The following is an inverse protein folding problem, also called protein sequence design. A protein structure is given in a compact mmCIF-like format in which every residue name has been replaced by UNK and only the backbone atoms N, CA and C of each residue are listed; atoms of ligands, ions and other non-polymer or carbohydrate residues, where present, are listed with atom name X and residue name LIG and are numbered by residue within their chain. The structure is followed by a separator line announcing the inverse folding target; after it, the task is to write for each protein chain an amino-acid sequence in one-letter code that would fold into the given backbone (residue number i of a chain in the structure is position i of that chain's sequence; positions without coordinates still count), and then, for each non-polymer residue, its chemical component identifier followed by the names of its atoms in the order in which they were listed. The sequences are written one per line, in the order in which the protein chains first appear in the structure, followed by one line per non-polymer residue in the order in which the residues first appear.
data_IF_025204821931
#
_entry.id   IF_025204821931
#
_cell.length_a   1.000
_cell.length_b   1.000
_cell.length_c   1.000
_cell.angle_alpha   90.00
_cell.angle_beta   90.00
_cell.angle_gamma   90.00
#
_symmetry.space_group_name_H-M   'P 1'
#
loop_
_entity.id
_entity.type
_entity.pdbx_description
1 polymer ?
#
# COMPACT_ATOMS: atom_id res chain seq x y z
N UNK A 1 -7.13 10.30 9.07
CA UNK A 1 -7.17 8.80 8.65
C UNK A 1 -6.85 7.71 10.03
N UNK A 2 -6.99 6.37 9.96
CA UNK A 2 -6.51 5.43 11.02
C UNK A 2 -5.02 5.18 10.77
N UNK A 3 -3.84 5.19 12.09
CA UNK A 3 -2.90 5.47 11.56
C UNK A 3 -2.47 3.81 11.44
N UNK A 4 -3.14 2.87 11.62
CA UNK A 4 -3.29 1.29 11.31
C UNK A 4 -3.15 1.37 10.14
N UNK A 5 -2.22 0.07 9.24
CA UNK A 5 -1.99 -0.09 7.62
C UNK A 5 -3.64 -0.48 7.55
N UNK A 6 -3.62 -2.00 8.14
CA UNK A 6 -5.13 -3.06 7.82
C UNK A 6 -6.48 -2.03 8.52
N UNK A 7 -5.99 -1.22 9.26
CA UNK A 7 -8.02 -0.50 9.16
C UNK A 7 -8.13 0.35 8.63
N UNK A 8 -6.78 1.41 7.86
CA UNK A 8 -6.77 2.43 7.18
C UNK A 8 -7.61 1.49 5.48
N UNK A 9 -6.67 0.27 5.16
CA UNK A 9 -6.85 -0.03 4.20
C UNK A 9 -8.44 -0.72 4.43
N UNK A 10 -9.28 -1.40 4.97
CA UNK A 10 -10.24 -1.76 5.31
C UNK A 10 -11.41 -0.68 5.60
N UNK A 11 -11.15 0.41 6.35
CA UNK A 11 -12.13 1.64 5.74
C UNK A 11 -12.30 2.35 4.41
N UNK A 12 -11.23 2.21 3.50
CA UNK A 12 -10.71 2.58 2.23
C UNK A 12 -11.56 1.52 0.91
N UNK A 13 -11.62 0.74 1.61
CA UNK A 13 -12.19 -0.90 1.00
C UNK A 13 -13.79 -1.32 1.31
N UNK A 14 -14.40 0.15 2.63
CA UNK A 14 -15.76 0.16 3.08
C UNK A 14 -16.05 -1.32 3.92
N UNK A 15 -14.78 -1.72 4.28
CA UNK A 15 -14.93 -3.19 4.89
C UNK A 15 -14.93 -2.55 6.75
N UNK A 16 -16.00 -2.68 7.53
CA UNK A 16 -16.12 -2.98 8.65
C UNK A 16 -15.09 -3.25 9.23
N UNK A 17 -14.63 -2.31 10.53
CA UNK A 17 -13.42 -2.52 11.15
C UNK A 17 -14.04 -3.95 12.16
N UNK A 18 -14.55 -4.00 13.12
CA UNK A 18 -15.19 -5.23 13.35
C UNK A 18 -15.30 -6.33 12.46
N UNK A 19 -15.51 -6.63 11.17
CA UNK A 19 -14.91 -7.74 10.55
C UNK A 19 -13.72 -8.03 10.29
N UNK A 20 -13.69 -9.54 10.78
CA UNK A 20 -12.39 -10.04 10.94
C UNK A 20 -12.29 -11.17 9.96
N UNK A 21 -12.97 -10.52 9.01
CA UNK A 21 -13.18 -12.33 7.71
C UNK A 21 -12.31 -12.32 7.17
N UNK A 22 -11.96 -11.20 6.65
CA UNK A 22 -10.72 -10.68 5.41
C UNK A 22 -9.72 -10.31 5.99
N UNK A 23 -9.21 -10.20 7.11
CA UNK A 23 -8.02 -10.02 7.83
C UNK A 23 -6.77 -10.36 7.51
N UNK A 24 -6.72 -11.84 7.02
CA UNK A 24 -5.70 -13.00 6.95
C UNK A 24 -5.77 -12.83 5.24
N UNK A 25 -6.44 -12.52 4.49
CA UNK A 25 -6.40 -12.21 2.95
C UNK A 25 -6.31 -11.05 2.69
N UNK A 26 -6.55 -9.62 3.63
CA UNK A 26 -5.59 -8.67 3.23
C UNK A 26 -4.32 -8.44 3.58
N UNK A 27 -4.35 -8.68 4.77
CA UNK A 27 -2.39 -9.21 4.90
C UNK A 27 -1.55 -9.72 4.28
N UNK A 28 -2.20 -10.64 3.93
CA UNK A 28 -1.27 -11.39 2.75
C UNK A 28 -0.97 -10.26 1.45
N UNK A 29 -2.22 -9.99 1.17
CA UNK A 29 -2.09 -9.06 0.02
C UNK A 29 -0.74 -7.55 0.23
N UNK A 30 -1.15 -7.21 1.53
CA UNK A 30 -0.65 -6.10 1.97
C UNK A 30 0.98 -6.37 2.12
N UNK A 31 1.40 -7.53 2.62
CA UNK A 31 2.73 -7.53 2.71
C UNK A 31 3.07 -8.14 1.55
N UNK A 32 2.34 -8.31 0.35
CA UNK A 32 3.07 -8.86 -0.91
C UNK A 32 3.27 -7.51 -1.77
N UNK A 33 2.68 -6.24 -1.17
CA UNK A 33 2.83 -5.37 -1.85
C UNK A 33 3.68 -4.35 -1.22
N UNK A 34 4.04 -4.61 0.01
CA UNK A 34 5.03 -3.89 0.88
C UNK A 34 6.81 -4.52 0.03
N UNK A 35 6.63 -6.36 -0.07
CA UNK A 35 7.50 -6.65 -0.84
C UNK A 35 7.82 -5.62 -2.06
N UNK A 36 6.93 -5.09 -3.08
CA UNK A 36 6.99 -4.11 -3.67
C UNK A 36 7.68 -3.23 -3.69
N UNK A 37 7.03 -2.36 -2.69
CA UNK A 37 8.18 -1.39 -2.34
C UNK A 37 9.77 -1.35 -1.87
N UNK A 38 9.41 -2.46 -1.04
CA UNK A 38 11.27 -2.82 -0.96
C UNK A 38 11.87 -2.52 -2.43
N UNK A 39 11.27 -3.66 -3.16
CA UNK A 39 11.80 -3.60 -4.47
C UNK A 39 12.19 -2.25 -5.33
N UNK A 40 11.50 -1.32 -4.77
CA UNK A 40 11.37 -0.30 -5.57
C UNK A 40 12.96 0.99 -4.79
N UNK A 41 12.92 0.26 -3.99
CA UNK A 41 14.07 0.99 -2.23
C UNK A 41 13.32 1.61 -1.56
N UNK A 42 12.16 1.74 -1.55
CA UNK A 42 10.99 2.21 -0.06
C UNK A 42 12.07 1.30 1.04
N UNK A 43 12.82 2.62 2.05
CA UNK A 43 13.08 1.66 3.25
C UNK A 43 14.32 1.42 3.23
N UNK A 44 14.84 2.05 2.44
CA UNK A 44 16.90 1.50 2.16
C UNK A 44 16.87 -0.46 2.03
N UNK A 45 15.95 -0.97 1.36
CA UNK A 45 16.16 -2.61 1.32
C UNK A 45 15.61 -3.29 2.32
N UNK A 46 14.90 -2.60 3.59
CA UNK A 46 14.48 -3.21 4.76
C UNK A 46 13.33 -3.54 4.60
N UNK A 47 13.04 -4.95 4.76
CA UNK A 47 11.79 -5.75 4.87
C UNK A 47 10.73 -5.42 5.90
N UNK A 48 9.41 -4.81 5.47
CA UNK A 48 8.07 -4.49 6.39
C UNK A 48 6.97 -5.33 5.73
N UNK A 49 6.07 -6.24 7.15
CA UNK A 49 5.36 -6.80 7.12
C UNK A 49 4.79 -6.54 7.88
N UNK A 50 3.28 -7.08 8.11
CA UNK A 50 2.48 -6.81 9.26
C UNK A 50 1.61 -7.95 9.15
N UNK A 51 1.61 -8.34 10.63
CA UNK A 51 0.47 -9.89 11.34
C UNK A 51 -0.88 -9.61 11.57
N UNK A 52 -1.04 -8.50 12.23
CA UNK A 52 -2.53 -7.87 12.55
C UNK A 52 -2.61 -6.21 12.49
N UNK A 53 -3.70 -5.13 12.86
CA UNK A 53 -3.96 -4.34 13.14
C UNK A 53 -3.14 -3.12 13.87
N UNK A 54 -1.92 -3.45 14.41
CA UNK A 54 -0.95 -3.05 15.35
C UNK A 54 -0.09 -2.17 14.42
N UNK A 55 0.25 -2.80 13.50
CA UNK A 55 1.55 -2.15 12.44
C UNK A 55 0.45 -0.63 11.97
N UNK A 56 1.57 0.61 11.88
CA UNK A 56 0.94 1.62 11.55
C UNK A 56 1.77 2.41 10.41
N UNK A 57 1.13 3.34 9.94
CA UNK A 57 2.23 3.96 8.68
C UNK A 57 3.16 5.00 9.31
N UNK A 58 3.41 5.36 10.31
CA UNK A 58 4.39 6.02 10.75
C UNK A 58 5.61 5.14 11.15
N UNK A 59 5.16 3.78 11.59
CA UNK A 59 6.21 2.75 11.50
C UNK A 59 7.00 2.10 10.41
N UNK A 60 6.27 2.32 9.15
CA UNK A 60 7.00 2.59 7.75
C UNK A 60 7.40 3.28 7.21
N UNK A 61 6.70 4.22 7.10
CA UNK A 61 7.01 5.58 6.52
C UNK A 61 8.04 6.70 7.15
N UNK A 62 8.54 6.01 8.44
CA UNK A 62 9.45 6.95 9.18
C UNK A 62 8.62 8.59 9.63
N UNK A 63 7.57 8.65 9.28
CA UNK A 63 7.01 9.75 9.42
C UNK A 63 7.38 10.84 8.73
N UNK A 64 7.67 10.10 6.93
CA UNK A 64 8.22 10.82 5.34
C UNK A 64 6.73 11.39 4.99
N UNK A 65 6.52 12.43 5.09
CA UNK A 65 5.12 13.13 4.12
C UNK A 65 5.09 13.02 2.77
N UNK A 66 6.99 12.83 2.49
CA UNK A 66 7.38 12.68 0.71
C UNK A 66 6.45 11.15 0.13
N UNK A 67 6.38 10.16 0.83
CA UNK A 67 5.56 9.20 0.74
C UNK A 67 4.84 8.96 0.52
N UNK A 68 3.71 9.61 0.97
CA UNK A 68 2.38 9.62 1.56
C UNK A 68 1.11 9.02 -0.05
N UNK A 69 2.34 8.89 -0.93
CA UNK A 69 1.23 8.32 -2.13
C UNK A 69 1.35 6.35 -1.95
N UNK A 70 2.23 6.25 -1.30
CA UNK A 70 2.31 4.53 -0.97
C UNK A 70 0.73 4.21 0.00
N UNK A 71 0.02 5.16 0.52
CA UNK A 71 -1.12 5.11 0.90
C UNK A 71 -2.37 4.64 -0.05
N UNK A 72 -2.26 5.15 -1.19
CA UNK A 72 -2.95 5.52 -2.61
C UNK A 72 -2.89 4.13 -3.41
N UNK A 73 -1.48 4.15 -3.52
CA UNK A 73 -0.88 2.92 -4.21
C UNK A 73 -1.36 1.82 -3.69
N UNK A 74 -1.19 1.49 -2.62
CA UNK A 74 -1.64 0.29 -1.70
C UNK A 74 -3.22 0.01 -1.79
N UNK A 75 -3.25 0.97 -1.84
CA UNK A 75 -5.32 1.02 -1.84
C UNK A 75 -5.62 0.45 -3.57
N UNK A 76 -5.39 0.74 -4.19
CA UNK A 76 -5.73 0.77 -5.84
C UNK A 76 -4.90 -0.51 -5.95
N UNK A 77 -3.82 -1.21 -5.24
CA UNK A 77 -3.15 -2.65 -5.80
C UNK A 77 -4.05 -3.68 -4.79
N UNK A 78 -4.85 -3.33 -3.64
CA UNK A 78 -5.48 -4.19 -3.07
C UNK A 78 -7.11 -4.51 -3.92
N UNK A 79 -7.49 -3.20 -4.34
CA UNK A 79 -8.79 -3.05 -4.89
C UNK A 79 -8.19 -4.13 -6.69
N UNK A 80 -7.09 -3.94 -7.09
CA UNK A 80 -7.24 -4.63 -8.26
C UNK A 80 -6.60 -6.59 -7.99
N UNK A 81 -6.25 -6.71 -5.97
CA UNK A 81 -6.34 -8.30 -5.98
C UNK A 81 -7.67 -8.80 -5.32
N UNK A 82 -8.11 -8.17 -4.36
CA UNK A 82 -9.38 -8.62 -3.73
C UNK A 82 -10.82 -7.92 -3.72
N UNK A 83 -11.02 -6.95 -4.59
CA UNK A 83 -11.97 -6.31 -5.07
C UNK A 83 -11.71 -5.70 -6.72
N UNK A 84 -11.58 -6.72 -7.35
CA UNK A 84 -12.01 -6.42 -8.72
C UNK A 84 -12.58 -5.94 -9.21
N UNK A 85 -12.59 -4.52 -10.04
CA UNK A 85 -13.60 -3.76 -10.85
C UNK A 85 -14.43 -4.38 -12.09
N UNK A 86 -15.36 -4.59 -11.91
CA UNK A 86 -15.99 -5.43 -12.85
C UNK A 86 -15.43 -4.70 -14.26
N UNK A 87 -15.61 -3.87 -14.41
CA UNK A 87 -15.32 -3.00 -15.65
C UNK A 87 -14.03 -2.46 -16.15
N UNK A 88 -13.79 -2.70 -17.01
CA UNK A 88 -12.21 -2.83 -18.22
C UNK A 88 -11.63 -1.22 -18.20
N UNK A 89 -12.62 -0.60 -17.87
CA UNK A 89 -11.82 0.71 -17.81
C UNK A 89 -11.62 1.45 -16.79
N UNK A 90 -12.28 0.90 -15.69
CA UNK A 90 -11.85 1.39 -14.66
C UNK A 90 -10.40 0.59 -14.34
N UNK A 91 -10.51 -0.55 -14.46
CA UNK A 91 -9.25 -1.74 -14.32
C UNK A 91 -7.85 -0.47 -14.75
N UNK A 92 -7.99 -0.42 -16.33
CA UNK A 92 -7.07 0.20 -16.84
C UNK A 92 -6.75 2.01 -16.62
N UNK A 93 -7.74 2.23 -15.71
CA UNK A 93 -7.27 3.40 -15.43
C UNK A 93 -6.67 3.42 -13.82
N UNK A 94 -6.85 2.51 -12.93
CA UNK A 94 -6.01 2.10 -11.99
C UNK A 94 -4.92 1.41 -12.32
N UNK A 95 -4.62 0.66 -13.59
CA UNK A 95 -3.32 0.04 -13.99
C UNK A 95 -2.29 1.23 -13.84
N UNK A 96 -3.07 2.84 -14.76
CA UNK A 96 -2.24 3.65 -15.31
C UNK A 96 -1.82 4.81 -14.23
N UNK A 97 -2.85 4.59 -12.84
CA UNK A 97 -2.20 5.06 -11.38
C UNK A 97 -1.11 4.24 -11.09
N UNK A 98 -1.60 3.38 -10.86
CA UNK A 98 -0.37 2.38 -10.50
C UNK A 98 0.97 2.16 -11.17
N UNK A 99 1.05 2.28 -12.08
CA UNK A 99 1.94 2.99 -12.83
C UNK A 99 2.67 4.22 -13.02
N UNK A 100 1.75 4.92 -12.75
CA UNK A 100 2.57 6.37 -12.28
C UNK A 100 3.04 6.43 -10.92
N UNK A 101 2.35 6.21 -9.82
CA UNK A 101 3.12 5.84 -8.50
C UNK A 101 4.10 4.76 -7.95
N UNK A 102 4.39 4.05 -9.13
CA UNK A 102 5.63 3.23 -9.09
C UNK A 102 6.86 3.90 -9.33
N UNK A 103 6.35 4.73 -10.60
CA UNK A 103 7.12 5.24 -11.07
C UNK A 103 7.93 6.52 -10.38
N UNK A 104 6.64 7.62 -9.33
CA UNK A 104 7.44 8.54 -8.54
C UNK A 104 7.94 8.33 -7.21
N UNK A 105 7.60 7.03 -6.81
CA UNK A 105 7.65 6.28 -5.43
C UNK A 105 9.54 5.66 -5.59
N UNK A 106 9.59 5.33 -7.05
CA UNK A 106 10.86 4.57 -7.34
C UNK A 106 12.01 6.09 -7.01
N UNK A 107 11.44 6.91 -8.33
CA UNK A 107 12.07 8.23 -8.47
C UNK A 107 12.51 9.10 -6.99
N UNK A 108 11.72 8.83 -5.92
CA UNK A 108 11.86 9.41 -4.28
C UNK A 108 12.11 8.23 -3.84
N UNK A 109 12.64 7.23 -4.07
CA UNK A 109 13.74 6.30 -3.24
C UNK A 109 15.22 6.67 -3.53
N UNK A 110 15.23 6.67 -5.07
CA UNK A 110 17.01 6.88 -5.58
C UNK A 110 16.79 7.84 -4.88
N UNK A 111 16.78 9.30 -4.98
CA UNK A 111 17.25 10.41 -4.61
C UNK A 111 17.44 10.57 -3.08
N UNK A 112 17.03 9.67 -2.32
CA UNK A 112 17.24 8.79 -0.81
C UNK A 112 18.71 8.79 -0.96
N UNK A 113 19.05 7.70 -1.90
CA UNK A 113 20.29 6.79 -1.93
C UNK A 113 21.50 7.87 -2.16
N UNK A 114 21.27 9.06 -2.52
CA UNK A 114 22.39 9.49 -3.20
C UNK A 114 22.71 10.59 -2.69
N UNK A 115 21.55 10.95 -1.50
CA UNK A 115 21.98 11.91 -0.30
C UNK A 115 22.55 10.95 0.94
#
# INVERSE_FOLDING_TARGET
MNNSILNSMKQMLGIDLTNTAFDSELIVNINSIFFTLTQLGLNNGTSFSITDASATWPTFLSSRDDLDSVKSYMYLRLRLLFDIPSTSFIIEAMKRQIEEFEWRLNVQAEQEQET
#
